data_IF_319519006856
#
_entry.id   IF_319519006856
#
_cell.length_a   1.000
_cell.length_b   1.000
_cell.length_c   1.000
_cell.angle_alpha   90.00
_cell.angle_beta   90.00
_cell.angle_gamma   90.00
#
_symmetry.space_group_name_H-M   'P 1'
#
loop_
_entity.id
_entity.type
_entity.pdbx_description
1 polymer ?
#
# COMPACT_ATOMS: atom_id res chain seq x y z
N UNK A 1 -10.86 -25.23 -50.16
CA UNK A 1 -11.61 -23.83 -49.82
C UNK A 1 -12.01 -24.11 -48.88
N UNK A 2 -12.98 -24.90 -47.99
CA UNK A 2 -13.82 -24.56 -46.55
C UNK A 2 -12.48 -24.87 -45.50
N UNK A 3 -11.79 -25.86 -45.64
CA UNK A 3 -10.37 -25.78 -44.62
C UNK A 3 -9.63 -24.71 -44.46
N UNK A 4 -9.63 -24.03 -45.53
CA UNK A 4 -8.58 -22.92 -45.87
C UNK A 4 -8.99 -21.82 -44.90
N UNK A 5 -10.42 -21.27 -45.08
CA UNK A 5 -11.17 -20.49 -44.38
C UNK A 5 -11.48 -20.98 -43.17
N UNK A 6 -11.45 -21.91 -43.01
CA UNK A 6 -11.58 -22.19 -41.31
C UNK A 6 -10.46 -22.37 -40.63
N UNK A 7 -9.24 -22.54 -41.38
CA UNK A 7 -7.81 -22.16 -40.61
C UNK A 7 -7.62 -20.98 -40.65
N UNK A 8 -7.95 -19.33 -41.45
CA UNK A 8 -7.98 -18.38 -41.57
C UNK A 8 -9.00 -17.72 -40.71
N UNK A 9 -9.89 -18.32 -40.18
CA UNK A 9 -11.31 -17.39 -39.30
C UNK A 9 -10.71 -18.29 -37.53
N UNK A 10 -9.66 -19.00 -38.00
CA UNK A 10 -9.06 -19.17 -36.37
C UNK A 10 -8.17 -18.82 -35.81
N UNK A 11 -7.12 -18.07 -36.98
CA UNK A 11 -5.91 -16.96 -36.89
C UNK A 11 -6.29 -16.12 -36.20
N UNK A 12 -5.31 -15.78 -35.29
CA UNK A 12 -5.50 -14.58 -34.45
C UNK A 12 -4.68 -13.57 -35.17
N UNK A 13 -5.77 -12.48 -35.16
CA UNK A 13 -5.53 -11.47 -36.06
C UNK A 13 -4.02 -10.57 -35.40
N UNK A 14 -4.09 -10.61 -34.00
CA UNK A 14 -2.74 -9.70 -33.58
C UNK A 14 -1.74 -10.96 -32.54
N UNK A 15 -1.10 -11.78 -33.07
CA UNK A 15 -0.26 -12.55 -32.75
C UNK A 15 0.64 -12.47 -31.52
N UNK A 16 0.66 -10.58 -31.60
CA UNK A 16 1.39 -10.27 -30.35
C UNK A 16 1.25 -9.85 -28.86
N UNK A 17 -0.28 -9.78 -28.73
CA UNK A 17 -0.98 -9.39 -28.13
C UNK A 17 -1.15 -10.23 -26.48
N UNK A 18 -0.71 -11.36 -27.29
CA UNK A 18 -0.23 -12.79 -25.99
C UNK A 18 1.60 -12.58 -25.08
N UNK A 19 2.22 -11.77 -26.21
CA UNK A 19 3.56 -11.81 -25.41
C UNK A 19 3.71 -9.54 -25.15
N UNK A 20 2.76 -9.21 -24.48
CA UNK A 20 2.77 -7.98 -24.57
C UNK A 20 2.51 -8.51 -22.97
N UNK A 21 3.61 -8.73 -22.20
CA UNK A 21 3.45 -8.55 -20.75
C UNK A 21 3.91 -7.44 -20.54
N UNK A 22 2.18 -6.41 -19.80
CA UNK A 22 2.26 -5.12 -19.13
C UNK A 22 3.06 -5.08 -18.56
N UNK A 23 4.49 -5.57 -18.07
CA UNK A 23 5.13 -4.71 -17.16
C UNK A 23 4.71 -3.79 -16.70
N UNK A 24 3.38 -4.10 -15.34
CA UNK A 24 3.22 -2.72 -14.96
C UNK A 24 4.00 -2.29 -13.86
N UNK A 25 5.33 -1.28 -14.31
CA UNK A 25 6.09 -0.60 -13.75
C UNK A 25 5.65 0.02 -12.37
N UNK A 26 5.33 -0.18 -11.13
CA UNK A 26 4.97 0.70 -10.25
C UNK A 26 6.12 1.44 -9.76
N UNK A 27 5.93 3.00 -9.78
CA UNK A 27 6.55 3.67 -9.38
C UNK A 27 6.52 3.75 -7.83
N UNK A 28 7.23 3.43 -6.46
CA UNK A 28 6.79 3.13 -5.14
C UNK A 28 6.62 4.96 -4.86
N UNK A 29 5.83 4.69 -3.95
CA UNK A 29 6.01 6.72 -3.14
C UNK A 29 6.44 6.72 -1.74
N UNK A 30 7.26 5.45 -1.48
CA UNK A 30 8.23 5.65 0.23
C UNK A 30 9.53 4.68 -0.43
N UNK A 31 10.26 4.68 -0.18
CA UNK A 31 11.44 3.88 -0.21
C UNK A 31 11.84 4.21 1.54
N UNK A 32 12.11 2.57 2.18
CA UNK A 32 12.17 2.04 3.94
C UNK A 32 13.80 1.34 3.02
N UNK A 33 14.76 2.09 4.02
CA UNK A 33 16.02 1.43 4.17
C UNK A 33 16.76 1.47 5.71
N UNK A 34 17.24 0.47 5.68
CA UNK A 34 18.00 -0.15 7.23
C UNK A 34 19.70 0.84 7.05
N UNK A 35 19.57 1.44 8.11
CA UNK A 35 20.41 2.13 8.38
C UNK A 35 21.13 1.96 10.31
N UNK A 36 21.74 1.01 9.88
CA UNK A 36 22.23 0.88 10.93
C UNK A 36 20.91 -0.36 12.27
N UNK A 37 20.90 0.49 12.93
CA UNK A 37 19.62 0.26 13.74
C UNK A 37 18.84 0.60 13.57
N UNK A 38 18.43 1.42 12.81
CA UNK A 38 17.19 2.51 12.48
C UNK A 38 16.60 2.57 11.05
N UNK A 39 15.15 2.49 11.26
CA UNK A 39 14.91 2.47 9.64
C UNK A 39 14.82 4.01 9.07
N UNK A 40 15.09 4.28 8.22
CA UNK A 40 15.10 5.55 7.47
C UNK A 40 14.27 5.79 5.82
N UNK A 41 13.46 6.31 6.56
CA UNK A 41 11.99 6.60 5.49
C UNK A 41 12.11 7.68 4.58
N UNK A 42 12.06 7.68 3.42
CA UNK A 42 12.22 8.73 2.39
C UNK A 42 10.99 8.79 1.50
N UNK A 43 10.31 10.02 1.50
CA UNK A 43 8.86 10.18 0.01
C UNK A 43 9.88 9.85 -1.13
N UNK A 44 9.55 9.40 -2.22
CA UNK A 44 9.76 9.13 -3.93
C UNK A 44 9.29 10.72 -4.26
N UNK A 45 9.94 11.74 -3.95
CA UNK A 45 9.52 12.91 -4.80
C UNK A 45 10.13 13.19 -6.63
N UNK A 46 10.52 11.83 -6.84
CA UNK A 46 11.33 12.18 -8.25
C UNK A 46 10.89 13.12 -9.26
N UNK A 47 8.93 13.46 -9.46
CA UNK A 47 8.58 14.05 -10.50
C UNK A 47 7.65 15.39 -9.71
N UNK A 48 8.42 15.84 -8.72
CA UNK A 48 7.67 16.92 -7.97
C UNK A 48 8.79 17.76 -7.72
N UNK A 49 9.32 19.20 -8.80
CA UNK A 49 10.41 19.97 -8.45
C UNK A 49 9.81 21.10 -7.16
N UNK A 50 11.21 21.36 -6.22
CA UNK A 50 10.69 22.16 -5.37
C UNK A 50 9.91 23.09 -5.20
N UNK A 51 9.27 23.48 -5.13
CA UNK A 51 8.28 24.67 -4.79
C UNK A 51 8.63 25.70 -4.03
N UNK A 52 8.93 26.77 -4.95
CA UNK A 52 8.99 27.96 -4.31
C UNK A 52 7.64 29.38 -4.61
N UNK A 53 7.34 30.01 -4.06
CA UNK A 53 6.52 30.87 -3.87
C UNK A 53 7.66 32.60 -4.15
N UNK A 54 7.94 33.08 -5.53
CA UNK A 54 8.63 34.10 -5.96
C UNK A 54 8.91 35.48 -4.73
N UNK A 55 10.07 35.65 -4.23
CA UNK A 55 10.44 36.94 -3.46
C UNK A 55 9.64 37.95 -3.93
N UNK A 56 10.22 38.24 -4.93
CA UNK A 56 9.22 39.35 -5.81
C UNK A 56 8.10 39.91 -5.64
N UNK A 57 7.39 38.98 -5.66
CA UNK A 57 5.93 39.22 -5.35
C UNK A 57 5.61 39.14 -3.09
N UNK A 58 6.59 38.11 -2.96
CA UNK A 58 6.45 38.50 -1.44
C UNK A 58 6.65 39.89 -0.73
N UNK A 59 7.94 40.50 -1.41
CA UNK A 59 8.67 41.72 -0.80
C UNK A 59 7.37 42.76 -1.56
N UNK A 60 7.21 42.68 -3.07
CA UNK A 60 5.87 43.66 -3.50
C UNK A 60 4.79 43.98 -2.50
N UNK A 61 4.40 43.13 -2.19
CA UNK A 61 3.03 42.92 -0.76
C UNK A 61 3.59 43.97 -0.03
N UNK A 62 4.69 43.27 0.81
CA UNK A 62 5.18 43.73 2.23
C UNK A 62 5.78 45.32 1.99
N UNK A 63 6.14 46.00 0.96
CA UNK A 63 6.46 47.27 0.44
C UNK A 63 5.71 48.48 -0.10
N UNK A 64 4.13 47.52 0.06
CA UNK A 64 3.08 48.62 -0.32
C UNK A 64 2.90 48.88 -1.54
N UNK A 65 3.88 48.60 -2.71
CA UNK A 65 3.73 49.30 -4.06
C UNK A 65 2.41 48.89 -4.86
N UNK A 66 1.76 47.63 -4.39
CA UNK A 66 0.53 47.68 -4.99
C UNK A 66 -0.45 48.37 -4.36
N UNK A 67 -1.51 49.35 -4.45
CA UNK A 67 -2.50 49.89 -4.09
C UNK A 67 -3.71 49.17 -4.35
N UNK A 68 -4.95 49.67 -3.65
CA UNK A 68 -5.96 48.88 -3.82
C UNK A 68 -6.58 47.29 -3.90
N UNK A 69 -7.21 47.04 -5.07
CA UNK A 69 -7.57 45.93 -5.02
C UNK A 69 -6.31 44.86 -5.95
N UNK A 70 -5.61 45.40 -6.94
CA UNK A 70 -4.75 44.53 -7.14
C UNK A 70 -3.35 44.01 -5.64
N UNK A 71 -3.42 44.65 -4.60
CA UNK A 71 -3.05 43.98 -4.11
C UNK A 71 -3.19 43.03 -3.16
N UNK A 72 -4.94 43.23 -2.62
CA UNK A 72 -5.65 41.96 -2.55
C UNK A 72 -5.50 40.78 -2.99
N UNK A 73 -5.77 40.83 -4.82
CA UNK A 73 -5.95 40.06 -5.27
C UNK A 73 -4.20 39.17 -5.57
N UNK A 74 -3.39 39.76 -5.40
CA UNK A 74 -1.71 39.34 -5.17
C UNK A 74 -1.73 38.57 -4.00
N UNK A 75 -1.93 39.55 -2.62
CA UNK A 75 -2.11 38.20 -1.22
C UNK A 75 -3.06 37.14 -1.00
N UNK A 76 -4.26 37.42 -2.13
CA UNK A 76 -5.08 35.96 -2.22
C UNK A 76 -4.11 35.16 -3.06
N UNK A 77 -3.74 35.32 -3.96
CA UNK A 77 -2.68 34.50 -4.72
C UNK A 77 -1.67 33.69 -3.69
N UNK A 78 -0.85 34.60 -3.29
CA UNK A 78 -0.05 34.07 -2.21
C UNK A 78 0.17 33.17 -1.02
N UNK A 79 -1.35 33.50 -0.50
CA UNK A 79 -1.85 32.82 0.17
C UNK A 79 -2.19 31.41 -0.20
N UNK A 80 -2.78 30.98 -1.19
CA UNK A 80 -3.41 29.83 -1.76
C UNK A 80 -2.27 29.08 -1.91
N UNK A 81 -1.17 30.11 -2.67
CA UNK A 81 0.17 29.35 -3.21
C UNK A 81 0.77 28.51 -1.83
N UNK A 82 0.87 29.19 -0.69
CA UNK A 82 1.67 29.02 0.60
C UNK A 82 0.59 27.63 0.74
N UNK A 83 -0.73 28.06 1.25
CA UNK A 83 -1.65 26.72 1.59
C UNK A 83 -1.29 25.54 0.51
N UNK A 84 -1.28 25.61 -0.61
CA UNK A 84 -0.81 24.82 -1.53
C UNK A 84 0.31 23.95 -1.08
N UNK A 85 1.52 24.74 -0.91
CA UNK A 85 2.46 24.31 -0.27
C UNK A 85 2.45 23.48 0.58
N UNK A 86 2.14 23.91 1.51
CA UNK A 86 1.47 23.43 3.24
C UNK A 86 1.03 22.04 3.11
N UNK A 87 0.10 21.95 1.97
CA UNK A 87 -0.73 21.19 2.49
C UNK A 87 0.16 19.42 1.66
N UNK A 88 0.88 20.03 0.68
CA UNK A 88 1.96 18.67 -0.45
C UNK A 88 2.93 18.36 1.42
N UNK A 89 3.83 19.53 1.89
CA UNK A 89 4.27 19.10 2.83
C UNK A 89 3.90 18.34 4.12
N UNK A 90 2.42 18.54 4.04
CA UNK A 90 1.94 17.87 5.13
C UNK A 90 1.56 16.24 4.73
N UNK A 91 1.18 16.36 3.58
CA UNK A 91 0.80 14.94 2.80
C UNK A 91 2.23 14.22 3.12
N UNK A 92 3.45 14.65 2.64
CA UNK A 92 4.95 14.07 2.65
C UNK A 92 5.13 13.34 4.68
N UNK A 93 4.89 14.33 5.62
CA UNK A 93 4.88 13.92 6.59
C UNK A 93 3.87 12.81 7.29
N UNK A 94 2.75 13.17 6.75
CA UNK A 94 1.42 12.38 7.70
C UNK A 94 2.00 10.75 6.86
N UNK A 95 2.22 10.50 5.20
CA UNK A 95 2.66 9.57 4.80
C UNK A 95 4.22 8.49 5.48
N UNK A 96 4.78 9.67 5.88
CA UNK A 96 6.25 9.08 6.33
C UNK A 96 5.59 8.48 8.02
N UNK A 97 4.88 9.29 8.70
CA UNK A 97 4.45 8.97 10.10
C UNK A 97 3.51 7.55 10.02
N UNK A 98 2.78 7.47 8.83
CA UNK A 98 2.47 6.64 9.03
C UNK A 98 2.91 5.23 8.74
N UNK A 99 4.27 5.15 7.59
CA UNK A 99 5.36 4.17 7.72
C UNK A 99 6.00 3.78 8.96
N UNK A 100 6.80 4.81 9.43
CA UNK A 100 6.89 4.64 10.68
C UNK A 100 5.73 4.08 11.77
N UNK A 101 4.86 3.98 11.89
CA UNK A 101 3.99 3.39 12.66
C UNK A 101 3.75 2.23 11.91
N UNK A 102 3.44 1.60 11.14
CA UNK A 102 3.51 0.37 10.23
C UNK A 102 4.75 -0.25 10.85
N UNK A 103 6.04 -0.03 10.93
CA UNK A 103 7.28 -0.56 10.79
C UNK A 103 7.79 -0.51 12.87
N UNK A 104 6.47 0.48 13.53
CA UNK A 104 6.41 -0.22 14.92
C UNK A 104 6.05 -1.20 15.09
N UNK A 105 4.46 -1.33 14.48
CA UNK A 105 3.65 -2.66 14.50
C UNK A 105 3.97 -3.81 14.22
N UNK A 106 4.75 -3.98 12.86
CA UNK A 106 5.54 -5.37 12.32
C UNK A 106 6.82 -5.38 11.92
N UNK A 107 7.41 -5.51 13.52
CA UNK A 107 8.59 -5.70 13.42
C UNK A 107 9.70 -6.95 13.51
N UNK A 108 8.51 -8.03 13.63
CA UNK A 108 8.71 -8.70 12.79
C UNK A 108 9.05 -9.02 11.12
N UNK A 109 7.99 -8.84 10.79
CA UNK A 109 8.28 -8.74 8.66
C UNK A 109 9.44 -7.92 8.83
N UNK A 110 9.76 -6.07 9.37
CA UNK A 110 11.19 -5.94 9.11
C UNK A 110 12.36 -6.06 9.32
N UNK A 111 12.12 -7.32 10.83
CA UNK A 111 13.31 -8.10 10.94
C UNK A 111 13.75 -8.91 9.69
N UNK A 112 12.91 -9.44 8.79
CA UNK A 112 12.91 -9.88 7.64
C UNK A 112 12.25 -11.60 7.82
N UNK A 113 11.47 -11.63 8.72
CA UNK A 113 10.46 -12.78 8.72
C UNK A 113 8.98 -12.07 8.30
N UNK A 114 9.09 -12.47 6.64
CA UNK A 114 7.91 -11.96 5.80
C UNK A 114 6.47 -12.83 6.16
N UNK A 115 7.27 -13.88 6.48
CA UNK A 115 5.98 -14.69 6.66
C UNK A 115 5.15 -14.49 8.12
N UNK A 116 5.82 -13.71 8.94
CA UNK A 116 4.80 -12.97 10.03
C UNK A 116 4.38 -12.02 9.84
N UNK A 117 3.18 -11.78 9.70
CA UNK A 117 2.41 -10.45 9.81
C UNK A 117 1.43 -10.44 10.55
N UNK A 118 2.07 -9.45 11.82
CA UNK A 118 0.77 -9.53 12.79
C UNK A 118 -0.48 -8.49 12.21
N UNK A 119 -1.59 -8.91 13.10
CA UNK A 119 -2.86 -8.31 12.76
C UNK A 119 -2.76 -6.82 13.08
N UNK A 120 -3.21 -5.61 12.28
CA UNK A 120 -2.86 -4.08 12.17
C UNK A 120 -4.29 -3.83 11.91
N UNK A 121 -4.81 -2.96 12.39
CA UNK A 121 -6.33 -2.37 11.43
C UNK A 121 -5.70 -0.76 11.80
N UNK A 122 -6.10 -0.28 10.46
CA UNK A 122 -6.39 1.01 10.06
C UNK A 122 -6.53 2.28 11.67
N UNK A 123 -7.38 1.88 12.51
CA UNK A 123 -7.74 2.37 13.75
C UNK A 123 -6.29 2.59 14.43
N UNK A 124 -5.50 1.67 14.93
CA UNK A 124 -4.77 1.27 15.60
C UNK A 124 -3.25 2.04 15.53
N UNK A 125 -3.17 2.70 14.12
CA UNK A 125 -2.02 3.31 13.32
C UNK A 125 -2.91 4.98 13.36
N UNK A 126 -3.60 4.78 13.22
CA UNK A 126 -4.60 6.20 13.37
C UNK A 126 -4.25 6.64 15.00
N UNK A 127 -4.46 6.16 15.96
CA UNK A 127 -4.91 6.25 17.43
C UNK A 127 -3.23 6.63 17.54
N UNK A 128 -1.96 5.83 16.95
CA UNK A 128 -0.79 5.85 17.59
C UNK A 128 0.11 7.02 16.95
N UNK A 129 -0.80 7.58 15.64
CA UNK A 129 -0.34 9.25 15.11
C UNK A 129 -1.16 10.21 15.26
N UNK A 130 -2.09 9.73 16.13
CA UNK A 130 -3.34 10.94 16.53
C UNK A 130 -3.87 11.95 15.06
N UNK A 131 -4.28 10.58 14.53
CA UNK A 131 -5.15 11.43 13.10
C UNK A 131 -6.21 10.28 12.75
N UNK A 132 -6.96 11.47 12.30
CA UNK A 132 -8.32 10.52 11.90
C UNK A 132 -7.88 9.15 10.71
N UNK A 133 -8.77 7.63 11.34
CA UNK A 133 -8.81 6.64 10.14
C UNK A 133 -9.32 6.56 8.77
N UNK A 134 -10.10 7.99 8.35
CA UNK A 134 -10.42 8.07 7.04
C UNK A 134 -9.00 8.98 6.49
N UNK A 135 -8.41 9.50 6.95
CA UNK A 135 -7.19 9.93 6.54
C UNK A 135 -5.93 9.18 6.27
N UNK A 136 -5.88 8.50 7.36
CA UNK A 136 -4.96 6.58 7.01
C UNK A 136 -5.46 6.14 6.11
N UNK A 137 -6.41 5.34 5.84
CA UNK A 137 -6.70 4.78 4.91
C UNK A 137 -7.22 5.58 3.33
N UNK A 138 -6.67 6.89 3.50
CA UNK A 138 -7.03 7.70 1.95
C UNK A 138 -4.93 7.92 1.69
N UNK A 139 -4.28 7.76 2.91
CA UNK A 139 -2.88 7.94 2.77
C UNK A 139 -2.41 6.73 2.24
N UNK A 140 -3.20 5.32 2.60
CA UNK A 140 -2.45 3.66 2.11
C UNK A 140 -2.82 3.18 0.87
N UNK A 141 -3.96 3.76 0.96
CA UNK A 141 -4.86 3.20 -0.54
C UNK A 141 -4.09 3.74 -1.65
N UNK A 142 -3.47 2.35 -2.65
CA UNK A 142 -2.57 2.51 -3.95
C UNK A 142 -1.69 3.57 -3.96
N UNK A 143 -0.89 3.07 -2.65
CA UNK A 143 0.46 3.83 -2.22
C UNK A 143 0.97 2.45 -2.22
N UNK A 144 2.71 2.49 -2.83
CA UNK A 144 3.26 1.75 -2.84
C UNK A 144 4.86 2.60 -2.22
N UNK A 145 5.03 1.12 -1.25
CA UNK A 145 6.51 1.00 -0.48
C UNK A 145 7.78 0.26 -0.88
N UNK A 146 9.14 1.07 -1.50
CA UNK A 146 10.15 0.13 -1.77
C UNK A 146 11.19 -0.29 -0.50
N UNK A 147 10.64 -1.33 -0.15
CA UNK A 147 11.10 -1.75 0.89
C UNK A 147 12.71 -2.99 0.56
N UNK A 148 13.90 -3.12 1.62
CA UNK A 148 14.50 -4.29 1.35
C UNK A 148 14.33 -5.59 0.67
N UNK A 149 13.03 -5.86 1.16
CA UNK A 149 12.28 -7.34 0.46
C UNK A 149 11.57 -7.52 -0.87
N UNK A 150 11.19 -6.17 -1.25
CA UNK A 150 10.62 -5.84 -2.44
C UNK A 150 9.69 -4.69 -2.30
N UNK A 151 8.85 -4.66 -3.56
CA UNK A 151 7.66 -3.34 -3.29
C UNK A 151 6.19 -4.03 -3.04
N UNK A 152 5.86 -3.49 -2.38
CA UNK A 152 4.60 -3.54 -1.43
C UNK A 152 3.55 -2.77 -1.44
N UNK A 153 2.15 -2.58 -1.58
CA UNK A 153 1.23 -1.91 -1.15
C UNK A 153 1.05 -1.43 0.20
N UNK A 154 1.21 -0.33 0.61
CA UNK A 154 0.73 0.18 1.85
C UNK A 154 -0.17 -0.84 2.57
N UNK A 155 -1.08 -1.15 1.86
CA UNK A 155 -2.35 -1.84 2.74
C UNK A 155 -2.27 -3.17 2.89
N UNK A 156 -0.93 -3.38 2.40
CA UNK A 156 -0.64 -5.36 2.54
C UNK A 156 -0.41 -5.25 3.97
N UNK A 157 0.10 -4.67 4.49
CA UNK A 157 0.47 -4.59 6.20
C UNK A 157 -0.86 -4.47 7.04
N UNK A 158 -1.66 -3.94 6.44
CA UNK A 158 -2.97 -4.13 7.04
C UNK A 158 -3.81 -5.59 7.37
N UNK A 159 -3.91 -6.28 8.49
CA UNK A 159 -4.59 -7.45 7.84
C UNK A 159 -5.16 -7.72 9.57
N UNK A 160 -7.06 -8.53 8.57
CA UNK A 160 -7.73 -8.62 9.84
C UNK A 160 -7.33 -9.73 10.98
N UNK A 161 -7.86 -9.61 12.12
CA UNK A 161 -7.17 -11.09 13.20
C UNK A 161 -8.55 -11.60 13.08
N UNK A 162 -8.19 -13.13 12.84
CA UNK A 162 -9.43 -14.06 13.48
C UNK A 162 -9.44 -14.42 14.48
N UNK A 163 -10.00 -14.80 15.51
CA UNK A 163 -10.16 -15.63 16.42
C UNK A 163 -10.03 -17.07 16.72
N UNK A 164 -8.50 -17.71 17.08
CA UNK A 164 -9.07 -19.29 16.82
C UNK A 164 -9.59 -19.64 18.08
N UNK A 165 -10.58 -21.54 18.07
CA UNK A 165 -10.95 -21.88 18.95
C UNK A 165 -10.26 -21.55 20.34
N UNK A 166 -9.32 -21.72 20.62
CA UNK A 166 -8.48 -21.66 21.68
C UNK A 166 -8.06 -20.36 22.38
N UNK A 167 -8.93 -19.51 21.71
CA UNK A 167 -8.89 -17.70 22.52
C UNK A 167 -7.49 -16.91 21.63
N UNK A 168 -6.78 -18.18 20.86
CA UNK A 168 -5.35 -17.03 20.69
C UNK A 168 -6.63 -16.24 19.21
N UNK A 169 -4.90 -14.98 18.75
CA UNK A 169 -5.72 -14.03 17.49
C UNK A 169 -4.61 -14.46 16.95
N UNK A 170 -4.87 -14.69 15.50
CA UNK A 170 -3.72 -15.08 14.18
C UNK A 170 -4.76 -13.83 13.39
N UNK A 171 -3.13 -13.30 11.88
CA UNK A 171 -3.53 -12.68 11.57
C UNK A 171 -3.94 -13.18 10.19
N UNK A 172 -5.23 -12.74 9.68
CA UNK A 172 -5.69 -13.77 8.35
C UNK A 172 -5.21 -14.35 7.33
N UNK A 173 -3.88 -13.46 7.24
CA UNK A 173 -2.55 -13.52 6.17
C UNK A 173 -1.78 -15.16 6.28
N UNK A 174 -1.35 -14.99 7.29
CA UNK A 174 -1.26 -16.47 7.94
C UNK A 174 -1.66 -18.04 7.98
N UNK A 175 -3.05 -17.82 7.90
CA UNK A 175 -4.50 -18.54 7.73
C UNK A 175 -4.35 -18.35 5.77
N UNK A 176 -4.31 -17.89 5.17
CA UNK A 176 -4.63 -17.75 3.99
C UNK A 176 -3.56 -18.30 3.44
N UNK A 177 -2.27 -18.50 3.60
CA UNK A 177 -0.85 -18.53 3.42
C UNK A 177 -0.81 -20.10 3.59
N UNK A 178 -1.00 -20.27 4.68
CA UNK A 178 -0.77 -21.80 5.03
C UNK A 178 -1.66 -22.82 4.13
N UNK A 179 -2.97 -21.96 4.06
CA UNK A 179 -3.89 -22.68 3.13
C UNK A 179 -3.42 -23.25 1.16
N UNK A 180 -3.10 -21.72 1.28
CA UNK A 180 -2.57 -22.34 0.04
C UNK A 180 -1.12 -23.28 -0.08
N UNK A 181 -0.64 -23.10 0.57
CA UNK A 181 0.59 -24.12 0.67
C UNK A 181 -0.33 -25.68 0.64
N UNK A 182 -1.26 -25.73 1.51
CA UNK A 182 -1.72 -27.11 1.46
C UNK A 182 -2.71 -26.89 0.10
N UNK A 183 -3.35 -26.62 -0.21
CA UNK A 183 -4.24 -26.36 -2.35
C UNK A 183 -2.88 -26.53 -2.89
N UNK A 184 -1.19 -26.17 -2.91
CA UNK A 184 -0.41 -26.67 -3.70
C UNK A 184 -0.39 -28.08 -3.74
N UNK A 185 0.34 -28.30 -2.56
CA UNK A 185 -0.26 -29.48 -2.34
C UNK A 185 -0.74 -30.67 -2.73
N UNK A 186 -2.00 -30.46 -3.09
CA UNK A 186 -2.83 -31.20 -3.29
C UNK A 186 -2.98 -31.86 -4.87
N UNK A 187 -3.89 -33.37 -4.70
CA UNK A 187 -4.08 -33.72 -6.20
C UNK A 187 -4.86 -32.62 -6.59
N UNK A 188 -4.81 -32.36 -8.22
CA UNK A 188 -5.25 -31.57 -8.89
C UNK A 188 -6.55 -32.49 -9.40
N UNK A 189 -7.06 -33.69 -9.73
CA UNK A 189 -7.68 -35.13 -9.73
C UNK A 189 -8.65 -34.96 -8.65
N UNK A 190 -8.46 -34.60 -7.38
CA UNK A 190 -9.21 -35.37 -6.57
C UNK A 190 -8.49 -34.17 -5.43
N UNK A 191 -9.44 -32.75 -5.41
CA UNK A 191 -9.26 -31.55 -4.81
C UNK A 191 -10.12 -31.88 -3.24
N UNK A 192 -9.39 -30.89 -2.40
CA UNK A 192 -9.49 -30.92 -0.62
C UNK A 192 -11.36 -30.50 -0.56
N UNK A 193 -11.69 -31.67 0.02
CA UNK A 193 -12.83 -30.18 0.22
C UNK A 193 -12.83 -29.51 1.72
N UNK A 194 -14.04 -28.29 1.92
CA UNK A 194 -13.61 -27.82 3.81
C UNK A 194 -13.50 -28.63 4.68
N UNK A 195 -14.02 -29.38 4.63
CA UNK A 195 -13.68 -30.90 5.63
C UNK A 195 -12.70 -30.83 6.45
N UNK A 196 -11.58 -31.63 4.74
CA UNK A 196 -10.51 -31.79 4.65
C UNK A 196 -9.72 -30.79 5.16
N UNK A 197 -9.69 -29.38 4.43
CA UNK A 197 -9.06 -28.13 4.99
C UNK A 197 -9.26 -28.00 6.15
N UNK A 198 -10.37 -27.81 7.08
CA UNK A 198 -10.36 -27.34 8.36
C UNK A 198 -9.22 -28.52 9.12
N UNK A 199 -9.37 -29.72 9.12
CA UNK A 199 -9.04 -31.01 9.49
C UNK A 199 -7.34 -30.76 9.22
N UNK A 200 -6.80 -30.67 7.86
CA UNK A 200 -5.25 -30.11 8.01
C UNK A 200 -4.70 -29.04 8.64
N UNK A 201 -5.37 -28.05 8.81
CA UNK A 201 -5.00 -26.87 9.40
C UNK A 201 -5.26 -26.80 10.83
N UNK A 202 -6.12 -27.49 11.17
CA UNK A 202 -5.90 -28.29 12.57
C UNK A 202 -4.68 -29.17 12.88
N UNK A 203 -4.37 -29.69 12.42
CA UNK A 203 -3.15 -30.26 12.19
C UNK A 203 -1.89 -29.71 12.48
N UNK A 204 -2.21 -28.29 11.84
CA UNK A 204 -0.76 -27.56 12.29
C UNK A 204 -1.58 -26.68 13.48
N UNK A 205 -2.29 -26.97 13.99
CA UNK A 205 -3.08 -26.15 15.39
C UNK A 205 -3.75 -24.53 15.18
N UNK A 206 -3.87 -24.95 13.89
CA UNK A 206 -4.62 -23.71 13.75
C UNK A 206 -6.57 -24.09 13.53
N UNK A 207 -7.04 -24.43 14.95
CA UNK A 207 -8.35 -24.48 14.93
C UNK A 207 -9.42 -23.54 14.52
N UNK A 208 -9.70 -23.63 13.69
CA UNK A 208 -10.86 -22.96 12.94
C UNK A 208 -12.35 -23.13 12.77
N UNK A 209 -13.36 -23.00 12.54
CA UNK A 209 -14.84 -23.21 12.04
C UNK A 209 -14.48 -23.19 10.25
N UNK A 210 -14.94 -24.34 9.89
CA UNK A 210 -15.58 -24.15 8.68
C UNK A 210 -15.95 -23.15 7.44
N UNK A 211 -17.29 -22.17 8.04
CA UNK A 211 -17.31 -21.56 7.76
C UNK A 211 -16.35 -19.76 7.44
N UNK A 212 -15.23 -20.24 8.16
CA UNK A 212 -14.27 -19.44 8.18
C UNK A 212 -12.93 -19.49 7.21
N UNK A 213 -13.27 -21.03 6.51
CA UNK A 213 -12.53 -22.00 5.48
C UNK A 213 -13.33 -21.33 4.06
N UNK A 214 -14.72 -21.54 4.00
CA UNK A 214 -15.60 -21.48 2.69
C UNK A 214 -15.49 -20.41 2.50
#
# INVERSE_FOLDING_TARGET
LQEVVEIISNLNPRPGEGYRDKFQTVIPDLIVREDGDEWVINTNDSGLPELRISRFYKDQVKNSEFKGEAKKFIKEKIDSAQWFIEAIQQRRVTMVNVMYSIIKFQPEWFAGDMEFLRPLRLQEVADNINMDISTISRSTRGKFVDTPYGIFELKYFFTDSIKLSDGSIISTFIIKRVLENIIQSENKDSPYSDDILVQKLSEKGYLLARRTIA
#
